data_IF_959063539522
#
_entry.id   IF_959063539522
#
_cell.length_a   1.000
_cell.length_b   1.000
_cell.length_c   1.000
_cell.angle_alpha   90.00
_cell.angle_beta   90.00
_cell.angle_gamma   90.00
#
_symmetry.space_group_name_H-M   'P 1'
#
loop_
_entity.id
_entity.type
_entity.pdbx_description
1 polymer ?
#
# COMPACT_ATOMS: atom_id res chain seq x y z
N UNK A 1 49.65 -4.49 -37.67
CA UNK A 1 49.71 -3.79 -36.08
C UNK A 1 48.62 -2.85 -36.09
N UNK A 2 47.87 -2.85 -35.15
CA UNK A 2 46.74 -2.35 -35.11
C UNK A 2 46.82 -0.95 -34.24
N UNK A 3 46.46 0.03 -34.85
CA UNK A 3 46.54 1.29 -34.24
C UNK A 3 45.33 1.99 -33.27
N UNK A 4 45.70 1.90 -31.95
CA UNK A 4 45.39 2.26 -31.16
C UNK A 4 45.32 3.83 -30.80
N UNK A 5 44.18 4.50 -31.17
CA UNK A 5 44.28 5.41 -31.02
C UNK A 5 43.79 5.99 -29.63
N UNK A 6 44.06 6.59 -28.86
CA UNK A 6 44.00 7.10 -27.80
C UNK A 6 42.59 8.36 -27.59
N UNK A 7 42.25 8.87 -26.93
CA UNK A 7 41.56 9.46 -26.46
C UNK A 7 42.28 11.10 -25.78
N UNK A 8 41.80 12.27 -26.47
CA UNK A 8 42.72 13.25 -26.16
C UNK A 8 42.20 14.31 -24.16
N UNK A 9 42.78 14.95 -23.68
CA UNK A 9 42.54 15.43 -22.45
C UNK A 9 41.60 15.92 -22.73
N UNK A 10 41.37 16.78 -24.02
CA UNK A 10 40.20 17.93 -24.14
C UNK A 10 39.12 16.95 -24.56
N UNK A 11 38.92 15.92 -25.07
CA UNK A 11 37.67 15.50 -25.51
C UNK A 11 36.80 14.54 -23.85
N UNK A 12 37.70 14.21 -22.92
CA UNK A 12 37.65 13.82 -22.02
C UNK A 12 36.64 15.09 -21.02
N UNK A 13 37.54 16.13 -20.87
CA UNK A 13 37.11 17.21 -20.38
C UNK A 13 36.01 17.52 -20.63
N UNK A 14 35.63 18.08 -21.94
CA UNK A 14 34.28 18.27 -22.09
C UNK A 14 33.27 17.37 -22.38
N UNK A 15 33.66 16.28 -22.45
CA UNK A 15 32.71 15.47 -21.57
C UNK A 15 31.92 15.22 -20.19
N UNK A 16 32.89 15.31 -19.11
CA UNK A 16 32.15 15.49 -17.90
C UNK A 16 31.99 16.87 -17.35
N UNK A 17 32.19 18.04 -18.36
CA UNK A 17 32.02 19.17 -18.19
C UNK A 17 29.88 19.38 -18.46
N UNK A 18 29.98 18.19 -20.05
CA UNK A 18 28.85 18.61 -20.39
C UNK A 18 27.78 17.35 -19.05
N UNK A 19 28.12 16.07 -18.74
CA UNK A 19 27.74 14.93 -18.14
C UNK A 19 27.41 16.15 -16.72
N UNK A 20 28.17 16.78 -16.61
CA UNK A 20 27.52 17.94 -14.95
C UNK A 20 26.62 18.73 -15.05
N UNK A 21 26.54 19.48 -16.21
CA UNK A 21 25.57 20.27 -16.65
C UNK A 21 23.80 19.48 -16.47
N UNK A 22 23.84 18.25 -17.41
CA UNK A 22 22.93 17.55 -17.45
C UNK A 22 21.99 17.41 -15.90
N UNK A 23 23.51 16.34 -15.34
CA UNK A 23 23.44 15.51 -14.05
C UNK A 23 22.56 16.86 -13.43
N UNK A 24 22.86 18.26 -13.04
CA UNK A 24 22.78 18.86 -11.93
C UNK A 24 20.89 19.49 -12.94
N UNK A 25 20.64 18.99 -13.55
CA UNK A 25 19.56 19.37 -14.21
C UNK A 25 18.05 18.15 -14.19
N UNK A 26 18.92 17.05 -14.14
CA UNK A 26 18.59 15.48 -14.10
C UNK A 26 17.76 15.83 -12.45
N UNK A 27 19.04 15.75 -11.81
CA UNK A 27 19.06 15.08 -10.13
C UNK A 27 17.24 15.41 -9.84
N UNK A 28 17.09 17.01 -9.49
CA UNK A 28 15.95 17.00 -9.20
C UNK A 28 14.83 16.44 -9.27
N UNK A 29 14.41 16.29 -10.14
CA UNK A 29 13.72 15.99 -11.51
C UNK A 29 13.16 14.52 -11.12
N UNK A 30 14.40 14.16 -10.70
CA UNK A 30 14.10 12.34 -10.44
C UNK A 30 13.81 12.39 -8.75
N UNK A 31 14.43 13.16 -8.12
CA UNK A 31 13.70 13.28 -6.68
C UNK A 31 12.61 13.70 -6.63
N UNK A 32 11.71 14.46 -7.53
CA UNK A 32 10.50 14.78 -6.99
C UNK A 32 9.60 13.42 -8.10
N UNK A 33 10.02 13.05 -8.77
CA UNK A 33 9.42 11.91 -9.93
C UNK A 33 9.03 10.47 -8.73
N UNK A 34 9.94 10.43 -7.80
CA UNK A 34 10.20 9.19 -7.01
C UNK A 34 9.53 9.38 -5.69
N UNK A 35 9.24 10.77 -5.62
CA UNK A 35 8.19 10.79 -4.32
C UNK A 35 7.02 11.26 -4.86
N UNK A 36 6.51 11.49 -6.13
CA UNK A 36 5.08 11.46 -6.61
C UNK A 36 4.93 9.47 -7.24
N UNK A 37 5.60 8.99 -7.62
CA UNK A 37 5.54 7.44 -7.78
C UNK A 37 5.33 6.88 -6.02
N UNK A 38 6.20 6.85 -5.03
CA UNK A 38 5.44 6.72 -3.44
C UNK A 38 4.26 6.97 -3.53
N UNK A 39 3.79 7.84 -3.94
CA UNK A 39 2.63 8.73 -3.27
C UNK A 39 0.93 7.81 -4.21
N UNK A 40 1.49 7.64 -5.43
CA UNK A 40 0.88 6.86 -6.20
C UNK A 40 0.34 5.52 -5.99
N UNK A 41 1.45 4.96 -5.08
CA UNK A 41 1.43 3.82 -4.49
C UNK A 41 0.58 3.59 -3.29
N UNK A 42 0.54 4.76 -2.54
CA UNK A 42 -0.04 4.82 -1.28
C UNK A 42 -1.52 5.10 -1.71
N UNK A 43 -1.67 5.98 -2.62
CA UNK A 43 -2.91 6.34 -2.80
C UNK A 43 -3.69 5.08 -3.59
N UNK A 44 -3.12 4.34 -4.48
CA UNK A 44 -3.68 3.13 -5.47
C UNK A 44 -3.85 1.67 -3.88
N UNK A 45 -3.29 1.72 -3.23
CA UNK A 45 -3.38 1.04 -2.02
C UNK A 45 -4.57 1.29 -1.20
N UNK A 46 -4.82 2.66 -0.89
CA UNK A 46 -5.87 3.12 -0.09
C UNK A 46 -6.79 2.71 -0.61
N UNK A 47 -7.13 3.07 -2.24
CA UNK A 47 -8.16 3.54 -2.87
C UNK A 47 -8.61 1.74 -3.09
N UNK A 48 -7.65 0.50 -3.38
CA UNK A 48 -7.82 -1.11 -3.23
C UNK A 48 -8.26 -1.50 -1.93
N UNK A 49 -7.70 -0.71 -0.83
CA UNK A 49 -8.76 -1.31 0.11
C UNK A 49 -9.65 -0.90 0.35
N UNK A 50 -10.47 0.51 0.22
CA UNK A 50 -11.55 1.21 0.34
C UNK A 50 -12.67 0.31 -0.42
N UNK A 51 -12.00 -0.09 -2.30
CA UNK A 51 -13.12 -0.70 -2.61
C UNK A 51 -12.95 -2.24 -2.30
N UNK A 52 -12.02 -2.67 -1.60
CA UNK A 52 -12.27 -4.03 -1.04
C UNK A 52 -13.33 -4.16 0.38
N UNK A 53 -13.19 -3.22 1.13
CA UNK A 53 -14.04 -2.94 2.18
C UNK A 53 -15.50 -2.99 1.82
N UNK A 54 -15.66 -2.04 0.83
CA UNK A 54 -17.19 -2.32 0.09
C UNK A 54 -17.54 -3.09 -0.54
N UNK A 55 -16.97 -4.05 -1.21
CA UNK A 55 -17.38 -5.31 -1.49
C UNK A 55 -17.66 -6.45 -0.56
N UNK A 56 -16.35 -6.50 0.38
CA UNK A 56 -17.12 -7.38 1.35
C UNK A 56 -18.21 -7.12 2.50
N UNK A 57 -18.75 -5.86 2.57
CA UNK A 57 -20.17 -5.33 2.99
C UNK A 57 -21.01 -6.06 2.24
N UNK A 58 -20.89 -5.55 0.58
CA UNK A 58 -21.71 -5.49 0.04
C UNK A 58 -22.14 -7.26 -0.27
N UNK A 59 -20.88 -8.35 0.05
CA UNK A 59 -21.11 -9.42 -0.46
C UNK A 59 -21.87 -10.27 1.29
N UNK A 60 -21.72 -9.36 2.28
CA UNK A 60 -22.19 -9.68 3.19
C UNK A 60 -24.03 -9.21 3.70
N UNK A 61 -24.12 -7.96 3.05
CA UNK A 61 -25.46 -7.83 2.89
C UNK A 61 -26.44 -9.00 2.12
N UNK A 62 -25.75 -9.57 0.97
CA UNK A 62 -26.27 -10.51 0.21
C UNK A 62 -26.20 -11.68 1.49
N UNK A 63 -25.54 -12.32 1.65
CA UNK A 63 -25.65 -13.46 2.84
C UNK A 63 -27.01 -12.95 3.94
N UNK A 64 -27.44 -11.59 4.36
CA UNK A 64 -28.24 -11.77 5.41
C UNK A 64 -29.26 -11.60 4.54
N UNK A 65 -29.72 -11.35 3.23
CA UNK A 65 -30.95 -11.22 2.51
C UNK A 65 -31.50 -12.80 2.41
N UNK A 66 -30.36 -13.66 2.09
CA UNK A 66 -30.24 -14.92 1.54
C UNK A 66 -30.90 -15.86 3.40
N UNK A 67 -30.66 -15.22 4.25
CA UNK A 67 -31.13 -15.96 5.70
C UNK A 67 -29.74 -16.63 6.16
N UNK A 68 -28.52 -16.21 5.49
CA UNK A 68 -27.01 -17.12 6.16
C UNK A 68 -27.39 -17.04 7.58
N UNK A 69 -27.50 -18.29 8.29
CA UNK A 69 -27.74 -18.30 9.78
C UNK A 69 -26.30 -17.40 10.69
N UNK A 70 -25.02 -17.12 10.00
CA UNK A 70 -23.65 -16.63 11.04
C UNK A 70 -23.50 -15.53 9.62
N UNK A 71 -23.73 -14.41 8.95
CA UNK A 71 -23.60 -13.30 8.13
C UNK A 71 -22.37 -12.83 8.68
N UNK A 72 -21.92 -12.45 9.62
CA UNK A 72 -21.00 -12.31 10.39
C UNK A 72 -19.62 -12.69 9.99
N UNK A 73 -19.53 -14.27 10.17
CA UNK A 73 -18.96 -15.44 10.09
C UNK A 73 -18.06 -15.33 8.29
N UNK A 74 -17.04 -15.88 8.33
CA UNK A 74 -16.82 -16.27 6.64
C UNK A 74 -17.44 -15.70 6.01
N UNK A 75 -16.88 -14.33 5.13
CA UNK A 75 -17.51 -13.99 3.85
C UNK A 75 -16.65 -14.50 2.87
N UNK A 76 -17.65 -15.40 2.09
CA UNK A 76 -17.10 -16.07 0.90
C UNK A 76 -16.62 -14.79 0.18
N UNK A 77 -15.77 -15.21 -0.75
CA UNK A 77 -14.81 -14.64 -1.77
C UNK A 77 -13.65 -13.92 -1.53
N UNK A 78 -13.77 -13.74 -0.40
CA UNK A 78 -12.37 -12.61 0.49
C UNK A 78 -11.32 -13.91 0.82
N UNK A 79 -10.14 -13.64 0.96
CA UNK A 79 -9.16 -14.66 1.93
C UNK A 79 -9.24 -16.02 0.88
N UNK A 80 -9.55 -16.89 1.70
CA UNK A 80 -9.61 -18.33 1.71
C UNK A 80 -11.01 -18.42 2.41
N UNK A 81 -11.82 -17.58 2.13
CA UNK A 81 -13.35 -17.17 2.65
C UNK A 81 -13.67 -17.07 3.98
N UNK A 82 -12.77 -16.60 4.71
CA UNK A 82 -12.82 -16.63 6.49
C UNK A 82 -12.95 -15.23 7.02
N UNK A 83 -13.11 -14.50 6.08
CA UNK A 83 -13.75 -12.45 5.98
C UNK A 83 -14.85 -12.39 7.46
N UNK A 84 -13.87 -12.29 8.95
CA UNK A 84 -14.75 -11.84 9.65
C UNK A 84 -15.15 -10.33 9.41
N UNK A 85 -16.40 -9.96 9.93
CA UNK A 85 -17.17 -8.69 9.86
C UNK A 85 -18.21 -8.16 11.30
N UNK A 86 -17.77 -6.95 11.14
CA UNK A 86 -18.88 -6.48 12.79
C UNK A 86 -20.57 -6.50 11.79
N UNK A 87 -21.29 -6.09 13.66
CA UNK A 87 -22.33 -6.43 13.23
C UNK A 87 -23.04 -5.38 12.21
N UNK A 88 -22.12 -4.41 11.91
CA UNK A 88 -22.32 -3.21 10.69
C UNK A 88 -22.25 -4.00 9.31
N UNK A 89 -21.42 -5.08 9.26
CA UNK A 89 -20.74 -6.08 7.77
C UNK A 89 -19.42 -5.34 7.47
N UNK A 90 -18.84 -4.18 8.69
CA UNK A 90 -17.21 -3.99 8.24
C UNK A 90 -16.47 -5.02 8.50
N UNK A 91 -15.53 -5.23 7.78
CA UNK A 91 -14.39 -6.32 8.42
C UNK A 91 -13.33 -6.24 9.00
N UNK A 92 -13.51 -6.91 10.18
CA UNK A 92 -12.32 -7.08 11.01
C UNK A 92 -11.18 -8.10 10.61
N UNK A 93 -10.77 -9.15 9.98
CA UNK A 93 -9.77 -10.01 9.93
C UNK A 93 -10.29 -11.06 9.67
N UNK A 94 -9.99 -12.45 10.66
CA UNK A 94 -10.55 -13.96 10.15
C UNK A 94 -10.60 -14.56 11.45
N UNK A 95 -10.39 -13.82 12.46
CA UNK A 95 -11.08 -14.39 13.94
C UNK A 95 -11.93 -13.40 14.23
N UNK A 96 -12.80 -12.44 14.22
CA UNK A 96 -13.74 -12.02 14.74
C UNK A 96 -13.25 -10.93 15.56
N UNK A 97 -12.26 -10.29 15.93
CA UNK A 97 -11.77 -9.37 16.32
C UNK A 97 -10.94 -8.65 15.56
N UNK A 98 -10.88 -6.96 15.52
CA UNK A 98 -9.93 -6.37 14.64
C UNK A 98 -8.53 -6.49 14.83
N UNK A 99 -7.83 -7.25 13.32
CA UNK A 99 -6.78 -7.43 13.54
C UNK A 99 -6.04 -6.55 12.27
N UNK A 100 -5.28 -5.97 12.00
CA UNK A 100 -4.72 -5.11 10.73
C UNK A 100 -4.09 -5.90 9.88
N UNK A 101 -3.48 -6.89 9.85
CA UNK A 101 -2.43 -7.69 9.44
C UNK A 101 -3.29 -8.68 8.56
N UNK A 102 -4.05 -9.27 9.64
CA UNK A 102 -5.14 -10.12 8.76
C UNK A 102 -6.21 -9.68 8.16
N UNK A 103 -6.87 -8.39 8.29
CA UNK A 103 -7.84 -7.46 7.53
C UNK A 103 -7.07 -7.81 6.14
N UNK A 104 -5.95 -7.13 6.03
CA UNK A 104 -5.05 -6.18 4.52
C UNK A 104 -4.84 -7.68 3.88
N UNK A 105 -4.26 -8.71 4.43
CA UNK A 105 -4.00 -9.84 3.39
C UNK A 105 -5.49 -10.43 3.38
N UNK A 106 -6.88 -10.70 3.90
CA UNK A 106 -7.83 -11.15 3.74
C UNK A 106 -8.68 -10.38 2.74
N UNK A 107 -8.45 -9.00 2.76
CA UNK A 107 -9.69 -8.28 2.02
C UNK A 107 -8.89 -8.03 0.39
N UNK A 108 -7.23 -7.76 0.25
CA UNK A 108 -6.69 -7.20 -0.80
C UNK A 108 -6.25 -8.27 -1.51
N UNK A 109 -5.81 -9.50 -1.04
CA UNK A 109 -5.55 -10.72 -1.85
C UNK A 109 -4.35 -10.66 -2.42
N UNK A 110 -3.99 -11.96 -3.02
CA UNK A 110 -2.34 -12.06 -4.15
C UNK A 110 -1.55 -11.00 -4.47
N UNK A 111 -1.79 -9.80 -4.93
CA UNK A 111 -0.41 -9.08 -5.48
C UNK A 111 -0.81 -7.44 -4.37
N UNK A 112 -1.50 -7.57 -3.17
CA UNK A 112 -0.78 -6.49 -2.04
C UNK A 112 -0.11 -6.34 -1.90
N UNK A 113 0.22 -4.88 -1.74
CA UNK A 113 1.86 -4.82 -0.83
C UNK A 113 1.59 -5.55 0.69
N UNK A 114 3.27 -5.53 1.16
CA UNK A 114 3.33 -6.94 2.07
C UNK A 114 2.96 -5.75 3.24
N UNK A 115 2.60 -6.39 4.46
CA UNK A 115 2.38 -5.63 5.45
C UNK A 115 2.73 -6.33 6.86
N UNK A 116 2.94 -6.13 7.77
CA UNK A 116 3.72 -6.14 9.22
C UNK A 116 2.96 -5.60 10.46
N UNK A 117 2.56 -6.41 11.54
CA UNK A 117 3.04 -5.33 12.39
C UNK A 117 4.28 -4.86 12.98
N UNK A 118 5.23 -5.38 12.86
CA UNK A 118 6.66 -3.97 12.85
C UNK A 118 7.29 -3.94 11.53
N UNK A 119 8.17 -3.07 11.19
CA UNK A 119 9.45 -2.60 10.23
C UNK A 119 10.06 -3.95 10.59
N UNK A 120 10.51 -4.20 9.40
CA UNK A 120 11.13 -5.49 8.84
C UNK A 120 11.44 -4.97 7.20
N UNK A 121 12.52 -5.66 6.58
CA UNK A 121 13.12 -5.58 5.81
C UNK A 121 12.25 -6.13 4.71
N UNK A 122 11.56 -5.77 3.49
CA UNK A 122 10.90 -6.20 2.46
C UNK A 122 9.57 -6.01 3.05
N UNK A 123 9.10 -5.22 4.05
CA UNK A 123 7.63 -4.96 4.49
C UNK A 123 7.29 -3.44 4.17
N UNK A 124 6.25 -3.23 3.22
CA UNK A 124 5.53 -2.13 2.86
C UNK A 124 5.04 -1.02 4.10
N UNK A 125 4.02 -1.82 4.64
CA UNK A 125 3.25 -1.39 5.61
C UNK A 125 3.83 -1.79 7.10
N UNK A 126 4.01 -0.75 7.62
CA UNK A 126 3.47 -1.49 9.13
C UNK A 126 2.14 -1.19 9.79
N UNK A 127 1.14 -2.36 10.02
CA UNK A 127 -0.26 -1.70 10.40
C UNK A 127 -0.47 -1.93 11.90
N UNK A 128 -0.55 -0.73 12.59
CA UNK A 128 -0.94 -0.81 13.93
C UNK A 128 -2.68 -0.62 14.22
N UNK A 129 -2.79 -1.38 15.18
CA UNK A 129 -4.53 -1.29 15.69
C UNK A 129 -4.55 -0.24 16.82
N UNK A 130 -5.65 0.70 16.63
CA UNK A 130 -5.90 1.73 17.84
C UNK A 130 -7.88 2.13 17.73
N UNK A 131 -7.97 1.20 18.35
CA UNK A 131 -9.51 0.97 18.52
C UNK A 131 -9.84 0.60 17.34
N UNK A 132 -11.08 1.06 17.04
CA UNK A 132 -11.82 0.33 15.42
C UNK A 132 -11.18 0.82 14.47
N UNK A 133 -9.82 1.41 14.25
CA UNK A 133 -8.89 1.73 13.52
C UNK A 133 -7.81 0.97 13.29
N UNK A 134 -7.52 0.81 12.11
CA UNK A 134 -5.96 0.28 11.57
C UNK A 134 -4.97 1.93 10.85
N UNK A 135 -4.13 1.60 11.13
CA UNK A 135 -3.40 2.53 10.76
C UNK A 135 -2.54 1.74 10.47
N UNK A 136 -1.94 1.74 8.61
CA UNK A 136 -0.96 1.44 7.83
C UNK A 136 -0.12 2.70 7.39
N UNK A 137 1.29 2.54 7.82
CA UNK A 137 2.46 3.60 7.79
C UNK A 137 2.95 2.75 6.75
N UNK A 138 3.59 3.78 5.50
CA UNK A 138 4.02 3.04 4.42
C UNK A 138 5.95 3.44 4.72
N UNK A 139 6.75 2.09 4.08
CA UNK A 139 7.73 2.03 4.77
C UNK A 139 8.91 2.11 4.09
N UNK A 140 8.49 2.67 2.53
CA UNK A 140 9.40 2.46 1.68
C UNK A 140 10.10 3.96 0.89
N UNK A 141 9.52 4.89 2.15
CA UNK A 141 10.24 6.11 1.80
C UNK A 141 10.02 7.00 3.16
N UNK A 142 10.58 8.22 3.77
CA UNK A 142 11.10 8.60 4.90
C UNK A 142 9.35 9.52 4.90
N UNK A 143 8.29 9.56 4.46
CA UNK A 143 7.80 10.74 4.91
C UNK A 143 6.51 10.12 5.46
N UNK A 144 6.18 8.99 5.71
CA UNK A 144 5.62 7.83 7.22
C UNK A 144 4.12 8.47 6.53
N UNK A 145 3.88 8.22 4.92
CA UNK A 145 2.30 8.09 4.96
C UNK A 145 1.45 6.71 5.20
N UNK A 146 -0.02 7.30 5.60
CA UNK A 146 -0.77 6.75 6.05
C UNK A 146 -2.04 6.30 5.38
N UNK A 147 -2.39 4.96 5.50
CA UNK A 147 -4.16 4.44 5.59
C UNK A 147 -4.91 4.37 6.41
N UNK A 148 -5.56 4.74 6.52
CA UNK A 148 -6.55 4.52 8.09
C UNK A 148 -7.60 4.28 7.37
N UNK A 149 -7.72 2.70 7.99
CA UNK A 149 -9.53 2.10 7.57
C UNK A 149 -9.94 2.49 9.48
N UNK A 150 -11.37 2.31 9.58
CA UNK A 150 -12.30 3.19 10.27
C UNK A 150 -13.75 1.50 10.46
N UNK A 151 -13.44 0.39 10.82
CA UNK A 151 -14.29 -0.57 11.05
C UNK A 151 -15.54 -0.13 11.75
N UNK A 152 -15.60 0.96 12.34
CA UNK A 152 -16.77 1.23 12.82
C UNK A 152 -17.93 1.90 11.35
N UNK A 153 -17.56 2.57 10.76
CA UNK A 153 -18.00 3.29 9.56
C UNK A 153 -17.72 2.68 8.01
N UNK A 154 -16.34 1.70 8.07
CA UNK A 154 -15.75 1.61 7.06
C UNK A 154 -15.15 2.41 6.24
N UNK A 155 -15.21 3.68 6.90
CA UNK A 155 -14.06 4.70 6.02
C UNK A 155 -12.62 4.18 5.93
N UNK A 156 -11.66 4.56 4.53
CA UNK A 156 -10.50 4.17 4.73
C UNK A 156 -10.13 5.53 3.63
N UNK A 157 -9.12 6.50 5.10
CA UNK A 157 -8.64 7.89 4.20
C UNK A 157 -6.91 7.74 4.08
N UNK A 158 -6.59 8.20 3.15
CA UNK A 158 -5.42 8.67 2.86
C UNK A 158 -4.54 9.85 3.47
N UNK A 159 -3.68 9.86 4.06
CA UNK A 159 -3.25 11.28 5.07
C UNK A 159 -1.62 11.02 3.76
N UNK A 160 -0.47 12.10 3.41
CA UNK A 160 0.55 12.46 3.44
C UNK A 160 0.98 13.31 3.77
N UNK A 161 2.20 13.28 4.65
CA UNK A 161 3.41 13.50 5.04
C UNK A 161 3.92 14.64 4.14
N UNK A 162 4.42 16.18 3.98
CA UNK A 162 5.58 16.55 3.28
C UNK A 162 6.47 17.14 3.71
#
# INVERSE_FOLDING_TARGET
MKNSKGFTLIELVVVIVILGILAAVALPRFINATKDAHRAAVEGAGGALASAVLLVRAQWEVNRSKGVATPNTNVAGFGNGDVDVNASGWPLGINGALNCVELWGAVLQGSAPTVAAAAANGIDYVAVPNGTQCTFTYQLDDQNDTIVYDSSNGTVTTTFTE
#
